data_IF_145362825862
#
_entry.id   IF_145362825862
#
_cell.length_a   1.000
_cell.length_b   1.000
_cell.length_c   1.000
_cell.angle_alpha   90.00
_cell.angle_beta   90.00
_cell.angle_gamma   90.00
#
_symmetry.space_group_name_H-M   'P 1'
#
loop_
_entity.id
_entity.type
_entity.pdbx_description
1 polymer ?
#
# COMPACT_ATOMS: atom_id res chain seq x y z
N UNK A 1 9.99 -22.36 -22.79
CA UNK A 1 10.35 -23.01 -21.71
C UNK A 1 10.41 -21.91 -20.43
N UNK A 2 9.66 -21.73 -19.51
CA UNK A 2 9.60 -20.91 -18.24
C UNK A 2 10.96 -21.24 -17.63
N UNK A 3 11.91 -20.35 -17.34
CA UNK A 3 12.94 -20.64 -16.06
C UNK A 3 12.97 -20.16 -15.16
N UNK A 4 13.41 -20.10 -14.47
CA UNK A 4 13.65 -19.68 -12.60
C UNK A 4 14.95 -18.99 -12.53
N UNK A 5 14.45 -17.98 -12.56
CA UNK A 5 15.65 -17.09 -11.96
C UNK A 5 16.71 -17.40 -11.01
N UNK A 6 18.00 -16.90 -11.20
CA UNK A 6 19.08 -17.86 -10.52
C UNK A 6 18.75 -17.03 -8.68
N UNK A 7 18.46 -15.65 -8.97
CA UNK A 7 18.14 -15.35 -7.88
C UNK A 7 16.53 -14.89 -7.28
N UNK A 8 16.67 -14.85 -6.07
CA UNK A 8 14.88 -14.90 -5.04
C UNK A 8 15.16 -14.33 -4.09
N UNK A 9 13.79 -13.59 -3.97
CA UNK A 9 13.25 -13.17 -2.22
C UNK A 9 12.63 -13.78 -1.42
N UNK A 10 13.57 -14.09 -0.26
CA UNK A 10 12.88 -14.96 0.96
C UNK A 10 11.59 -13.94 1.53
N UNK A 11 10.63 -14.30 1.71
CA UNK A 11 9.71 -14.31 2.74
C UNK A 11 9.01 -14.83 3.76
N UNK A 12 7.82 -14.35 4.54
CA UNK A 12 7.47 -15.50 5.40
C UNK A 12 6.08 -15.72 4.45
N UNK A 13 6.21 -17.37 5.00
CA UNK A 13 4.76 -17.43 4.29
C UNK A 13 3.64 -16.95 4.61
N UNK A 14 2.69 -16.68 4.17
CA UNK A 14 1.01 -16.80 4.92
C UNK A 14 0.40 -17.08 5.94
N UNK A 15 -0.02 -16.87 6.67
CA UNK A 15 -1.15 -17.61 8.03
C UNK A 15 -2.35 -16.91 7.94
N UNK A 16 -2.88 -17.81 7.55
CA UNK A 16 -4.67 -17.43 7.58
C UNK A 16 -5.03 -17.35 8.69
N UNK A 17 -6.23 -16.75 9.33
CA UNK A 17 -6.76 -17.14 10.67
C UNK A 17 -7.53 -18.61 10.93
N UNK A 18 -6.31 -19.82 11.03
CA UNK A 18 -7.61 -21.12 11.22
C UNK A 18 -6.86 -21.11 12.86
N UNK A 19 -7.75 -20.69 13.37
CA UNK A 19 -7.95 -21.07 15.24
C UNK A 19 -6.59 -21.43 16.14
N UNK A 20 -5.45 -21.19 15.69
CA UNK A 20 -5.22 -21.73 16.68
C UNK A 20 -3.40 -20.85 17.15
N UNK A 21 -3.26 -19.48 16.25
CA UNK A 21 -2.14 -18.52 16.41
C UNK A 21 -2.83 -17.14 16.06
N UNK A 22 -2.81 -16.22 16.82
CA UNK A 22 -3.73 -14.81 16.69
C UNK A 22 -2.97 -14.00 15.60
N UNK A 23 -1.58 -14.75 15.56
CA UNK A 23 -0.76 -14.10 14.39
C UNK A 23 -0.49 -14.05 12.67
N UNK A 24 -0.75 -12.86 12.14
CA UNK A 24 -1.38 -13.33 10.64
C UNK A 24 -0.25 -12.46 9.84
N UNK A 25 0.09 -12.89 9.18
CA UNK A 25 0.99 -12.74 8.08
C UNK A 25 0.39 -12.94 6.56
N UNK A 26 0.61 -11.71 5.89
CA UNK A 26 -0.01 -11.12 4.60
C UNK A 26 1.02 -10.90 2.94
N UNK A 27 1.54 -11.36 2.30
CA UNK A 27 1.98 -10.80 1.28
C UNK A 27 2.01 -10.18 0.25
N UNK A 28 2.20 -8.99 -0.14
CA UNK A 28 1.84 -7.99 -1.35
C UNK A 28 2.90 -8.02 -2.03
N UNK A 29 2.41 -7.89 -4.10
CA UNK A 29 4.21 -7.78 -4.63
C UNK A 29 3.18 -6.30 -5.13
N UNK A 30 4.59 -5.63 -4.66
CA UNK A 30 4.10 -4.09 -5.70
C UNK A 30 4.87 -4.05 -6.72
N UNK A 31 3.80 -3.72 -7.58
CA UNK A 31 4.65 -4.07 -8.98
C UNK A 31 5.20 -2.62 -9.69
N UNK A 32 4.85 -1.30 -8.68
CA UNK A 32 6.19 0.13 -8.77
C UNK A 32 7.59 -0.13 -8.73
N UNK A 33 7.78 -0.60 -7.35
CA UNK A 33 8.99 -0.53 -6.37
C UNK A 33 9.89 -2.05 -6.67
N UNK A 34 9.04 -2.89 -7.33
CA UNK A 34 9.39 -4.19 -7.74
C UNK A 34 9.80 -4.94 -6.09
N UNK A 35 9.34 -4.93 -5.14
CA UNK A 35 9.32 -5.42 -3.78
C UNK A 35 8.00 -6.56 -3.54
N UNK A 36 8.39 -7.51 -2.82
CA UNK A 36 7.45 -8.45 -1.84
C UNK A 36 7.27 -7.70 -0.90
N UNK A 37 6.07 -7.17 -0.29
CA UNK A 37 5.64 -6.48 1.06
C UNK A 37 4.87 -7.72 1.98
N UNK A 38 5.57 -7.77 3.18
CA UNK A 38 4.81 -8.70 4.08
C UNK A 38 4.48 -7.72 5.07
N UNK A 39 3.48 -7.65 5.32
CA UNK A 39 2.28 -7.53 6.87
C UNK A 39 2.41 -8.50 7.56
N UNK A 40 2.99 -8.33 8.71
CA UNK A 40 2.81 -9.14 9.86
C UNK A 40 2.10 -8.85 11.02
N UNK A 41 1.22 -9.53 11.94
CA UNK A 41 0.75 -9.34 13.38
C UNK A 41 1.69 -10.05 14.66
N UNK A 42 2.20 -9.50 15.26
CA UNK A 42 3.17 -10.20 15.97
C UNK A 42 3.50 -9.52 17.46
N UNK A 43 2.00 -9.04 17.47
CA UNK A 43 2.34 -8.23 18.96
C UNK A 43 2.38 -6.51 18.58
N UNK A 44 2.41 -6.75 17.51
CA UNK A 44 2.59 -5.07 16.67
C UNK A 44 2.65 -5.61 15.27
N UNK A 45 1.69 -4.52 14.36
CA UNK A 45 1.55 -4.89 12.68
C UNK A 45 3.10 -4.09 12.17
N UNK A 46 4.03 -5.43 11.91
CA UNK A 46 5.48 -4.95 11.35
C UNK A 46 4.93 -5.06 9.20
N UNK A 47 5.80 -4.47 8.47
CA UNK A 47 5.79 -4.26 7.18
C UNK A 47 7.11 -4.45 6.86
N UNK A 48 8.05 -4.94 6.30
CA UNK A 48 8.89 -5.22 5.79
C UNK A 48 8.69 -5.61 3.71
N UNK A 49 9.64 -4.45 3.09
CA UNK A 49 9.81 -4.98 2.11
C UNK A 49 10.75 -5.10 1.56
N UNK A 50 11.14 -6.55 0.57
CA UNK A 50 12.21 -6.72 0.51
C UNK A 50 12.40 -6.78 -2.03
N UNK A 51 13.39 -6.83 -2.39
CA UNK A 51 13.59 -6.81 -3.52
C UNK A 51 14.72 -7.71 -3.86
N UNK A 52 14.86 -7.77 -5.07
CA UNK A 52 16.27 -8.70 -5.60
C UNK A 52 17.31 -7.94 -5.74
N UNK A 53 17.19 -6.56 -5.30
CA UNK A 53 18.64 -5.75 -5.03
C UNK A 53 19.14 -5.51 -3.65
N UNK A 54 20.32 -5.79 -3.69
CA UNK A 54 21.03 -6.24 -1.92
C UNK A 54 21.26 -5.04 -1.40
N UNK A 55 20.69 -4.99 0.05
CA UNK A 55 20.14 -4.31 1.39
C UNK A 55 19.28 -3.59 0.53
N UNK A 56 18.21 -3.51 -0.52
CA UNK A 56 17.61 -3.01 -0.36
C UNK A 56 16.22 -3.47 0.10
N UNK A 57 15.68 -2.86 1.66
CA UNK A 57 14.68 -3.33 2.28
C UNK A 57 14.17 -2.41 2.98
N UNK A 58 12.84 -2.08 2.61
CA UNK A 58 11.84 -1.09 3.75
C UNK A 58 11.82 -1.73 4.99
N UNK A 59 11.77 -1.38 6.63
CA UNK A 59 11.53 -2.23 7.79
C UNK A 59 10.67 -0.76 8.06
N UNK A 60 8.86 -1.07 8.60
CA UNK A 60 8.20 -0.20 9.24
C UNK A 60 7.46 -0.73 10.42
N UNK A 61 6.92 -0.58 11.39
CA UNK A 61 5.86 -0.68 12.36
C UNK A 61 4.70 0.21 12.56
N UNK A 62 3.33 -0.33 12.42
CA UNK A 62 2.18 0.43 12.28
C UNK A 62 1.35 -0.01 13.61
N UNK A 63 0.36 1.08 13.68
CA UNK A 63 -0.58 0.54 14.61
C UNK A 63 -1.16 -1.09 14.16
N UNK A 64 -1.69 -1.91 14.96
CA UNK A 64 -2.22 -3.13 14.91
C UNK A 64 -3.59 -2.61 14.81
N UNK A 65 -3.99 -2.52 13.36
CA UNK A 65 -5.95 -2.03 13.35
C UNK A 65 -6.64 -3.47 12.44
N UNK A 66 -5.82 -4.60 12.14
CA UNK A 66 -5.99 -5.83 11.52
C UNK A 66 -5.08 -6.17 10.42
N UNK A 67 -5.46 -6.96 9.78
CA UNK A 67 -4.58 -7.30 8.34
C UNK A 67 -5.18 -6.53 7.47
N UNK A 68 -4.24 -5.95 6.66
CA UNK A 68 -4.72 -5.07 5.27
C UNK A 68 -5.66 -6.10 4.02
N UNK A 69 -6.03 -5.40 3.11
CA UNK A 69 -6.81 -6.75 2.06
C UNK A 69 -5.94 -6.08 1.13
N UNK A 70 -5.38 -4.92 1.28
CA UNK A 70 -4.26 -4.24 0.04
C UNK A 70 -2.91 -3.41 0.96
N UNK A 71 -1.77 -3.96 -0.22
CA UNK A 71 -0.36 -2.96 0.21
C UNK A 71 0.04 -2.31 -0.81
N UNK A 72 0.35 -0.82 -0.74
CA UNK A 72 1.58 -0.98 -1.90
C UNK A 72 2.55 0.75 -1.41
N UNK A 73 3.94 0.20 -1.94
CA UNK A 73 4.68 1.39 -1.38
C UNK A 73 4.16 2.80 -2.24
N UNK A 74 4.76 3.51 -2.07
CA UNK A 74 4.47 5.18 -3.11
C UNK A 74 6.29 4.85 -4.01
N UNK A 75 6.08 5.30 -5.22
CA UNK A 75 7.38 5.17 -6.40
C UNK A 75 8.29 5.69 -5.38
N UNK A 76 8.62 6.40 -4.35
CA UNK A 76 10.06 6.78 -3.32
C UNK A 76 9.95 6.16 -2.91
N UNK A 77 9.20 4.92 -2.37
CA UNK A 77 9.52 3.60 -1.21
C UNK A 77 9.29 4.55 0.48
N UNK A 78 8.72 5.80 -0.18
CA UNK A 78 8.50 7.11 1.76
C UNK A 78 7.45 6.56 2.15
N UNK A 79 6.06 6.41 1.54
CA UNK A 79 4.88 6.30 2.11
C UNK A 79 4.02 5.25 1.67
N UNK A 80 3.37 4.46 2.37
CA UNK A 80 2.73 3.01 1.98
C UNK A 80 0.94 3.74 2.15
N UNK A 81 0.27 2.99 1.51
CA UNK A 81 -0.88 2.69 1.52
C UNK A 81 -1.50 1.05 2.25
N UNK A 82 -1.89 1.50 3.00
CA UNK A 82 -2.88 0.31 4.10
C UNK A 82 -4.17 0.10 3.97
N UNK A 83 -5.13 -0.58 3.14
CA UNK A 83 -6.27 -0.59 2.96
C UNK A 83 -6.94 -1.59 3.86
N UNK A 84 -7.38 -0.84 5.04
CA UNK A 84 -7.88 -1.71 6.19
C UNK A 84 -9.42 -1.46 5.77
N UNK A 85 -9.98 -0.81 5.28
CA UNK A 85 -11.19 -0.51 5.26
C UNK A 85 -11.61 -0.55 3.71
N UNK A 86 -12.96 -1.34 3.69
CA UNK A 86 -13.74 -0.79 2.34
C UNK A 86 -13.57 0.37 1.44
N UNK A 87 -13.87 1.34 2.13
CA UNK A 87 -13.85 2.90 1.48
C UNK A 87 -12.78 3.78 1.84
N UNK A 88 -11.89 3.29 2.48
CA UNK A 88 -10.42 4.10 2.96
C UNK A 88 -9.30 3.42 3.45
N UNK A 89 -8.28 4.52 3.50
CA UNK A 89 -6.63 3.64 3.28
C UNK A 89 -5.91 4.40 4.04
N UNK A 90 -5.30 3.76 5.16
CA UNK A 90 -4.41 4.04 5.35
C UNK A 90 -3.12 4.79 5.54
N UNK A 91 -2.53 5.62 5.14
CA UNK A 91 -1.16 6.42 4.43
C UNK A 91 0.13 6.14 5.77
N UNK A 92 1.22 5.61 5.49
CA UNK A 92 1.91 5.32 6.75
C UNK A 92 2.99 5.86 6.15
N UNK A 93 3.56 6.78 6.73
CA UNK A 93 5.12 7.53 6.62
C UNK A 93 6.42 6.57 6.93
N UNK A 94 6.75 5.92 6.17
CA UNK A 94 7.45 4.64 6.67
C UNK A 94 9.25 5.33 7.29
N UNK A 95 9.48 6.50 7.02
CA UNK A 95 10.32 7.04 7.73
C UNK A 95 10.15 8.02 8.66
N UNK A 96 8.98 8.29 9.02
CA UNK A 96 8.71 8.69 10.46
C UNK A 96 7.67 8.50 11.58
N UNK A 97 8.09 8.16 13.16
CA UNK A 97 8.07 7.42 13.52
C UNK A 97 7.28 8.24 15.02
N UNK A 98 6.00 8.08 15.49
CA UNK A 98 5.83 8.50 16.35
C UNK A 98 6.11 7.76 18.41
N UNK A 99 7.32 7.14 18.19
CA UNK A 99 8.11 6.39 19.45
C UNK A 99 8.64 5.03 18.39
N UNK A 100 7.53 4.11 18.45
CA UNK A 100 8.12 2.87 18.07
C UNK A 100 7.22 2.55 16.64
N UNK A 101 6.28 3.18 16.37
CA UNK A 101 4.96 3.03 15.39
C UNK A 101 5.08 4.48 14.26
N UNK A 102 5.15 3.89 12.92
CA UNK A 102 5.07 4.27 11.71
C UNK A 102 3.89 5.72 12.17
N UNK A 103 3.56 7.18 11.61
CA UNK A 103 3.52 8.20 11.95
C UNK A 103 2.21 7.17 10.73
N UNK A 104 0.94 7.63 10.87
CA UNK A 104 -0.16 7.28 9.78
C UNK A 104 -0.81 8.02 10.16
N UNK A 105 -1.88 8.39 8.72
CA UNK A 105 -2.97 8.76 8.72
C UNK A 105 -4.19 8.67 7.74
N UNK A 106 -5.33 8.56 7.90
CA UNK A 106 -6.76 8.24 6.97
C UNK A 106 -6.92 8.58 5.85
N UNK A 107 -7.35 8.08 4.91
CA UNK A 107 -7.96 8.91 3.60
C UNK A 107 -9.13 8.22 2.72
N UNK A 108 -10.04 8.64 3.17
CA UNK A 108 -11.42 8.29 2.42
C UNK A 108 -11.91 8.54 1.30
N UNK A 109 -12.57 7.91 0.58
CA UNK A 109 -13.27 8.12 -0.51
C UNK A 109 -14.50 9.39 -0.14
N UNK A 110 -14.58 10.39 -1.34
CA UNK A 110 -15.56 11.23 -0.76
C UNK A 110 -17.17 10.82 -1.03
N UNK A 111 -17.00 9.56 -1.88
CA UNK A 111 -18.85 8.94 -2.05
C UNK A 111 -19.10 8.45 -1.09
N UNK A 112 -18.07 7.71 -0.44
CA UNK A 112 -17.79 6.63 0.82
C UNK A 112 -18.55 5.70 0.16
N UNK A 113 -18.56 5.26 -1.02
CA UNK A 113 -18.15 4.00 -1.64
C UNK A 113 -17.30 3.10 -1.56
N UNK A 114 -17.58 1.71 -1.73
CA UNK A 114 -16.40 1.04 -1.71
C UNK A 114 -14.89 0.80 -3.04
N UNK A 115 -13.88 0.98 -2.54
CA UNK A 115 -12.29 1.45 -3.47
C UNK A 115 -12.52 -0.12 -4.26
N UNK A 116 -12.66 0.35 -5.27
CA UNK A 116 -12.16 -1.17 -6.05
C UNK A 116 -10.90 -0.79 -6.69
N UNK A 117 -10.03 -0.42 -6.61
CA UNK A 117 -8.83 -0.17 -6.68
C UNK A 117 -8.11 1.24 -6.06
N UNK A 118 -7.08 1.48 -5.70
CA UNK A 118 -6.44 2.45 -5.02
C UNK A 118 -4.86 2.24 -5.46
N UNK A 119 -3.93 3.47 -6.30
CA UNK A 119 -2.95 3.41 -6.96
C UNK A 119 -2.13 4.92 -6.43
N UNK A 120 -1.15 4.73 -6.49
CA UNK A 120 -0.01 5.79 -6.52
C UNK A 120 -0.39 6.61 -8.01
N UNK A 121 -0.36 7.64 -8.13
CA UNK A 121 -0.31 8.60 -9.20
C UNK A 121 1.48 9.30 -9.66
N UNK A 122 1.57 9.67 -7.74
CA UNK A 122 2.90 10.00 -7.98
C UNK A 122 3.21 9.75 -6.54
N UNK A 123 4.46 10.40 -5.72
CA UNK A 123 4.80 10.52 -4.93
C UNK A 123 3.80 10.59 -3.39
N UNK A 124 3.33 11.61 -3.88
CA UNK A 124 1.82 12.78 -2.77
C UNK A 124 0.56 12.63 -3.75
N UNK A 125 0.54 11.49 -4.74
CA UNK A 125 -1.24 11.68 -5.16
C UNK A 125 -1.38 10.40 -5.63
N UNK A 126 -2.40 9.56 -4.67
CA UNK A 126 -3.47 8.41 -4.82
C UNK A 126 -4.68 9.07 -5.58
N UNK A 127 -4.96 7.88 -6.34
CA UNK A 127 -6.40 7.77 -7.09
C UNK A 127 -6.81 6.50 -6.81
N UNK A 128 -8.20 7.02 -6.19
CA UNK A 128 -9.27 6.55 -5.67
C UNK A 128 -10.38 5.46 -6.93
N UNK A 129 -10.25 4.59 -7.02
CA UNK A 129 -11.28 4.13 -8.02
C UNK A 129 -12.76 3.06 -7.37
N UNK A 130 -14.02 4.21 -7.53
CA UNK A 130 -14.97 3.20 -6.96
C UNK A 130 -15.97 2.70 -8.42
N UNK A 131 -16.98 2.27 -8.11
CA UNK A 131 -17.62 1.73 -8.91
C UNK A 131 -18.18 3.07 -9.64
N UNK A 132 -18.64 4.45 -9.30
CA UNK A 132 -19.53 5.47 -9.47
C UNK A 132 -18.10 6.80 -9.73
N UNK A 133 -17.03 6.46 -9.04
CA UNK A 133 -16.01 7.81 -9.18
C UNK A 133 -15.15 7.41 -9.24
N UNK A 134 -13.92 8.06 -10.29
CA UNK A 134 -12.60 8.37 -9.74
C UNK A 134 -12.31 9.61 -9.17
N UNK A 135 -11.45 9.40 -7.94
CA UNK A 135 -10.74 10.63 -7.04
C UNK A 135 -9.64 10.46 -6.94
N UNK A 136 -9.14 11.99 -7.57
CA UNK A 136 -7.75 12.06 -7.67
C UNK A 136 -7.08 12.76 -5.89
N UNK A 137 -6.32 11.98 -4.99
CA UNK A 137 -6.04 13.18 -3.44
C UNK A 137 -4.80 13.41 -3.74
N UNK A 138 -4.26 14.25 -3.68
CA UNK A 138 -3.06 15.10 -3.12
C UNK A 138 -2.98 14.58 -1.45
N UNK A 139 -1.91 14.43 -0.88
CA UNK A 139 -1.60 13.96 0.27
C UNK A 139 -0.53 15.10 0.51
N UNK A 140 -0.95 15.50 2.15
CA UNK A 140 -0.09 16.63 3.03
C UNK A 140 0.24 15.61 4.21
N UNK A 141 1.64 14.74 4.05
CA UNK A 141 2.06 14.49 5.13
C UNK A 141 2.32 15.33 6.98
N UNK A 142 2.44 16.77 6.58
CA UNK A 142 3.06 17.51 8.10
C UNK A 142 1.38 17.26 8.18
N UNK A 143 0.28 18.13 7.22
CA UNK A 143 -0.70 18.03 7.81
C UNK A 143 -1.84 16.95 8.29
N UNK A 144 -1.13 15.98 7.33
CA UNK A 144 -1.71 14.23 7.84
C UNK A 144 -2.92 14.36 7.31
N UNK A 145 -3.03 14.92 6.03
CA UNK A 145 -4.31 14.90 5.32
C UNK A 145 -4.28 14.35 4.07
N UNK A 146 -5.31 14.23 3.13
CA UNK A 146 -5.60 14.05 1.59
C UNK A 146 -6.68 14.93 1.24
N UNK A 147 -6.25 15.35 0.49
CA UNK A 147 -7.64 17.00 -0.09
C UNK A 147 -7.57 16.15 -1.54
N UNK A 148 -8.99 16.14 -1.62
CA UNK A 148 -9.49 16.41 -3.40
C UNK A 148 -8.35 16.76 -4.47
N UNK A 149 -8.16 16.67 -5.64
CA UNK A 149 -7.87 17.27 -6.52
C UNK A 149 -9.24 17.84 -7.62
N UNK A 150 -9.43 16.73 -8.10
CA UNK A 150 -10.05 15.88 -8.96
C UNK A 150 -11.08 14.53 -8.86
N UNK A 151 -12.16 15.10 -9.07
CA UNK A 151 -13.50 13.96 -9.09
C UNK A 151 -13.82 13.57 -10.62
N UNK A 152 -13.97 12.90 -11.15
CA UNK A 152 -15.21 12.37 -12.45
C UNK A 152 -15.67 11.38 -12.33
N UNK A 153 -17.08 11.31 -12.38
CA UNK A 153 -17.76 10.50 -12.50
C UNK A 153 -17.38 9.01 -13.74
N UNK A 154 -17.72 8.17 -13.36
CA UNK A 154 -17.67 6.78 -14.32
C UNK A 154 -18.95 6.08 -13.82
N UNK A 155 -18.60 4.90 -14.62
CA UNK A 155 -19.36 3.48 -14.01
C UNK A 155 -18.26 2.22 -14.48
N UNK A 156 -17.55 1.85 -13.65
CA UNK A 156 -16.86 0.89 -13.52
C UNK A 156 -16.97 -0.70 -12.59
N UNK A 157 -16.36 -1.40 -12.92
CA UNK A 157 -16.57 -2.80 -12.37
C UNK A 157 -15.23 -3.41 -11.97
N UNK A 158 -14.36 -2.73 -12.90
CA UNK A 158 -12.66 -3.33 -12.10
C UNK A 158 -12.05 -1.81 -12.37
N UNK A 159 -10.82 -2.15 -12.45
CA UNK A 159 -9.77 -1.45 -12.59
C UNK A 159 -8.46 -2.00 -12.60
N UNK A 160 -7.36 -1.44 -13.46
CA UNK A 160 -6.12 -1.59 -13.56
C UNK A 160 -5.11 -0.44 -13.83
N UNK A 161 -4.30 -0.20 -13.01
CA UNK A 161 -3.27 1.11 -13.05
C UNK A 161 -2.00 0.64 -13.55
N UNK A 162 -1.54 1.08 -14.53
CA UNK A 162 0.22 1.17 -14.96
C UNK A 162 0.91 2.22 -15.00
N UNK A 163 2.36 2.10 -14.41
CA UNK A 163 2.51 3.22 -14.82
C UNK A 163 3.58 3.15 -16.12
N UNK A 164 3.47 4.29 -17.38
CA UNK A 164 4.40 4.02 -18.58
C UNK A 164 5.57 4.31 -18.63
N UNK A 165 6.27 3.61 -18.98
CA UNK A 165 7.72 3.23 -18.65
C UNK A 165 7.88 4.36 -19.05
N UNK A 166 7.58 5.88 -20.28
CA UNK A 166 8.15 6.99 -20.11
C UNK A 166 8.38 7.88 -19.26
N UNK A 167 7.34 7.68 -18.10
CA UNK A 167 7.46 8.52 -16.86
C UNK A 167 8.49 7.99 -15.71
N UNK A 168 9.62 7.00 -15.87
CA UNK A 168 10.75 6.76 -15.26
C UNK A 168 11.60 7.16 -15.34
N UNK A 169 11.85 8.16 -16.37
CA UNK A 169 13.50 8.95 -16.85
C UNK A 169 13.12 10.86 -16.81
N UNK A 170 12.38 11.08 -15.73
CA UNK A 170 12.76 12.67 -15.26
C UNK A 170 12.98 12.52 -13.97
#
# INVERSE_FOLDING_TARGET
MLELGETSVAFEPETLQNGQSGNVTQNFFDDVNLKICTVRNNGSLGITAKSLAVNDVISARTKDRGPPGLMKLSPNGKLAILQRQINSVDIVLLEKTDGTTAVEFNVATKSRDMILSVDWISNNQILFVTKQSLELFGLNEEKRTGKVLRTSNVSASWSIYYVSLQDLRC
#
